data_IF_936630361276
#
_entry.id   IF_936630361276
#
_cell.length_a   1.000
_cell.length_b   1.000
_cell.length_c   1.000
_cell.angle_alpha   90.00
_cell.angle_beta   90.00
_cell.angle_gamma   90.00
#
_symmetry.space_group_name_H-M   'P 1'
#
loop_
_entity.id
_entity.type
_entity.pdbx_description
1 polymer ?
#
# COMPACT_ATOMS: atom_id res chain seq x y z
N UNK A 1 8.95 -1.69 -9.14
CA UNK A 1 8.16 -2.31 -9.40
C UNK A 1 7.44 -3.66 -8.93
N UNK A 2 6.37 -3.69 -9.14
CA UNK A 2 5.05 -4.77 -8.27
C UNK A 2 4.57 -6.16 -9.03
N UNK A 3 4.50 -7.09 -8.34
CA UNK A 3 4.50 -8.50 -9.15
C UNK A 3 3.31 -8.60 -8.44
N UNK A 4 2.29 -8.73 -9.40
CA UNK A 4 0.87 -9.19 -8.51
C UNK A 4 0.98 -10.67 -8.65
N UNK A 5 0.74 -11.12 -6.67
CA UNK A 5 0.60 -12.32 -6.24
C UNK A 5 -0.46 -13.23 -6.83
N UNK A 6 -1.35 -12.51 -7.66
CA UNK A 6 -2.32 -13.37 -8.11
C UNK A 6 -2.25 -13.66 -9.68
N UNK A 7 -2.10 -12.78 -10.36
CA UNK A 7 -1.64 -13.65 -11.97
C UNK A 7 -0.78 -13.47 -11.79
N UNK A 8 0.73 -13.17 -10.90
CA UNK A 8 2.44 -13.10 -11.27
C UNK A 8 2.88 -12.37 -12.66
N UNK A 9 2.19 -11.44 -12.91
CA UNK A 9 2.26 -10.49 -14.16
C UNK A 9 2.83 -9.03 -13.11
N UNK A 10 3.65 -8.54 -14.09
CA UNK A 10 4.17 -6.73 -13.82
C UNK A 10 2.89 -6.11 -13.41
N UNK A 11 2.57 -5.51 -12.60
CA UNK A 11 1.91 -3.85 -12.20
C UNK A 11 2.74 -3.03 -12.94
N UNK A 12 2.97 -2.16 -14.03
CA UNK A 12 3.48 -1.06 -14.23
C UNK A 12 2.55 -0.03 -13.65
N UNK A 13 2.79 0.80 -12.78
CA UNK A 13 2.84 2.74 -12.62
C UNK A 13 1.72 2.26 -10.90
N UNK A 14 1.12 3.59 -10.77
CA UNK A 14 0.32 3.38 -9.22
C UNK A 14 -1.13 3.14 -9.69
N UNK A 15 -1.67 1.64 -9.96
CA UNK A 15 -2.51 1.15 -10.34
C UNK A 15 -2.79 0.35 -8.85
N UNK A 16 -3.69 0.98 -8.41
CA UNK A 16 -4.23 0.18 -6.99
C UNK A 16 -5.08 -1.37 -7.44
N UNK A 17 -5.34 -1.64 -9.16
CA UNK A 17 -5.84 -2.53 -9.38
C UNK A 17 -5.32 -3.07 -10.83
N UNK A 18 -4.75 -4.41 -10.47
CA UNK A 18 -4.07 -5.06 -11.10
C UNK A 18 -4.95 -4.98 -12.66
N UNK A 19 -4.37 -4.33 -14.03
CA UNK A 19 -4.84 -4.26 -15.04
C UNK A 19 -4.95 -5.57 -15.60
N UNK A 20 -4.29 -6.76 -15.44
CA UNK A 20 -4.03 -8.19 -15.92
C UNK A 20 -5.35 -9.19 -15.46
N UNK A 21 -5.55 -9.04 -14.34
CA UNK A 21 -6.81 -9.85 -13.50
C UNK A 21 -8.02 -9.28 -12.60
N UNK A 22 -7.42 -7.86 -12.54
CA UNK A 22 -8.84 -6.78 -12.33
C UNK A 22 -9.10 -7.01 -10.61
N UNK A 23 -7.99 -7.96 -9.93
CA UNK A 23 -7.90 -8.08 -8.52
C UNK A 23 -7.23 -6.52 -8.15
N UNK A 24 -7.68 -5.90 -7.30
CA UNK A 24 -7.15 -4.76 -6.28
C UNK A 24 -6.47 -5.38 -5.26
N UNK A 25 -5.10 -4.31 -5.29
CA UNK A 25 -3.70 -4.70 -4.23
C UNK A 25 -4.06 -3.81 -3.40
N UNK A 26 -4.47 -4.59 -2.06
CA UNK A 26 -4.63 -4.10 -0.57
C UNK A 26 -3.13 -4.11 -0.02
N UNK A 27 -2.58 -2.87 0.02
CA UNK A 27 -1.10 -2.67 1.25
C UNK A 27 -2.21 -2.57 2.97
N UNK A 28 -1.62 -3.01 3.67
CA UNK A 28 -1.50 -3.12 4.73
C UNK A 28 -0.05 -2.28 5.56
N UNK A 29 -0.42 -1.20 6.17
CA UNK A 29 0.66 -0.45 7.16
C UNK A 29 0.03 -0.38 8.37
N UNK A 30 1.45 -0.49 9.16
CA UNK A 30 1.12 -0.32 10.31
C UNK A 30 1.72 0.81 10.67
N UNK A 31 1.04 1.60 11.80
CA UNK A 31 1.62 2.86 12.30
C UNK A 31 2.06 2.78 13.78
N UNK A 32 3.14 2.69 13.72
CA UNK A 32 3.83 2.90 15.18
C UNK A 32 3.46 4.04 15.97
N UNK A 33 3.49 4.88 15.57
CA UNK A 33 2.49 6.70 15.84
C UNK A 33 1.14 5.89 17.04
N UNK A 34 0.15 5.65 16.80
CA UNK A 34 -0.87 4.97 17.01
C UNK A 34 -1.68 3.89 16.84
N UNK A 35 -0.32 3.05 16.34
CA UNK A 35 -0.45 1.59 17.07
C UNK A 35 -1.64 0.85 16.29
N UNK A 36 -2.04 1.65 14.71
CA UNK A 36 -3.72 1.12 13.90
C UNK A 36 -2.69 0.71 13.04
N UNK A 37 -3.57 -0.15 12.30
CA UNK A 37 -3.45 -0.81 10.82
C UNK A 37 -4.33 -0.57 9.97
N UNK A 38 -3.53 -0.18 8.91
CA UNK A 38 -4.41 0.55 7.80
C UNK A 38 -4.07 0.33 6.29
N UNK A 39 -5.34 -0.25 6.06
CA UNK A 39 -5.49 -0.69 4.49
C UNK A 39 -5.88 0.18 3.89
N UNK A 40 -5.02 0.20 2.47
CA UNK A 40 -5.02 1.04 1.19
C UNK A 40 -4.58 0.48 0.11
N UNK A 41 -5.48 1.19 -0.98
CA UNK A 41 -4.92 0.96 -2.15
C UNK A 41 -3.66 2.26 -3.06
N UNK A 42 -2.57 1.56 -2.89
CA UNK A 42 -1.41 2.90 -3.34
C UNK A 42 -0.35 3.30 -2.05
N UNK A 43 0.47 4.01 -2.24
CA UNK A 43 1.68 4.32 -1.35
C UNK A 43 0.91 5.18 -0.43
N UNK A 44 0.99 5.13 0.82
CA UNK A 44 0.40 6.34 1.76
C UNK A 44 1.86 6.43 2.16
N UNK A 45 1.98 8.36 1.86
CA UNK A 45 3.15 9.07 2.70
C UNK A 45 2.87 9.25 3.85
N UNK A 46 1.43 9.09 4.60
CA UNK A 46 1.33 9.77 5.97
C UNK A 46 0.08 8.69 6.58
N UNK A 47 -0.34 8.47 8.08
CA UNK A 47 -0.97 7.88 8.42
C UNK A 47 -2.54 9.21 8.49
N UNK A 48 -3.50 8.96 7.82
CA UNK A 48 -4.52 9.65 8.10
C UNK A 48 -5.72 9.84 9.21
N UNK A 49 -5.11 8.92 10.25
CA UNK A 49 -5.54 9.00 11.84
C UNK A 49 -4.94 10.13 12.68
N UNK A 50 -3.82 10.04 11.88
CA UNK A 50 -2.62 10.46 13.13
C UNK A 50 -1.51 11.66 12.32
N UNK A 51 -1.65 12.01 11.27
CA UNK A 51 -0.74 12.29 10.63
C UNK A 51 0.70 12.20 10.85
N UNK A 52 0.97 11.15 10.90
CA UNK A 52 2.61 10.50 10.97
C UNK A 52 2.78 10.19 9.77
N UNK A 53 4.13 11.04 9.07
CA UNK A 53 4.94 10.00 8.27
C UNK A 53 5.23 9.09 8.26
N UNK A 54 5.07 7.43 7.05
CA UNK A 54 5.17 6.64 6.99
C UNK A 54 6.63 6.75 7.00
N UNK A 55 7.05 7.15 6.07
CA UNK A 55 8.59 7.52 5.54
C UNK A 55 9.35 7.43 6.90
N UNK A 56 9.41 8.22 7.88
CA UNK A 56 10.14 8.04 8.70
C UNK A 56 10.01 7.00 9.92
N UNK A 57 9.19 6.13 10.20
CA UNK A 57 8.96 5.11 10.14
C UNK A 57 9.52 3.65 9.73
N UNK A 58 9.87 3.57 8.87
CA UNK A 58 10.86 2.55 7.77
C UNK A 58 12.28 2.67 8.39
N UNK A 59 12.67 3.37 9.02
CA UNK A 59 14.06 3.35 9.93
C UNK A 59 14.71 2.34 10.56
#
# INVERSE_FOLDING_TARGET
>A
MVICPYCQKEVTGEFDTCPHCGVTMIYFHHCHRCNQEIATTGILKFCPLCDADFSDQMN
#
